data_IF_137116550947
#
_entry.id   IF_137116550947
#
_cell.length_a   1.000
_cell.length_b   1.000
_cell.length_c   1.000
_cell.angle_alpha   90.00
_cell.angle_beta   90.00
_cell.angle_gamma   90.00
#
_symmetry.space_group_name_H-M   'P 1'
#
loop_
_entity.id
_entity.type
_entity.pdbx_description
1 polymer ?
#
# COMPACT_ATOMS: atom_id res chain seq x y z
N UNK A 1 13.65 0.12 -9.79
CA UNK A 1 14.52 0.97 -9.49
C UNK A 1 15.23 0.59 -7.71
N UNK A 2 16.27 0.84 -7.61
CA UNK A 2 16.66 0.46 -5.90
C UNK A 2 17.31 1.75 -5.32
N UNK A 3 16.77 1.77 -4.08
CA UNK A 3 16.83 3.07 -3.35
C UNK A 3 17.41 2.67 -1.75
N UNK A 4 18.57 3.30 -1.40
CA UNK A 4 18.65 3.30 0.27
C UNK A 4 17.81 4.54 0.73
N UNK A 5 17.41 4.03 2.08
CA UNK A 5 16.75 5.46 3.04
C UNK A 5 17.12 4.96 4.46
N UNK A 6 17.25 6.04 5.06
CA UNK A 6 17.79 5.82 6.29
C UNK A 6 16.52 6.51 7.23
N UNK A 7 15.80 5.76 8.26
CA UNK A 7 15.10 6.55 9.56
C UNK A 7 15.40 6.30 10.55
N UNK A 8 15.16 7.58 11.23
CA UNK A 8 15.15 7.45 12.68
C UNK A 8 13.70 6.73 13.80
N UNK A 9 14.29 6.10 14.30
CA UNK A 9 13.36 5.11 15.00
C UNK A 9 13.67 5.20 16.30
N UNK A 10 13.35 5.34 17.32
CA UNK A 10 13.30 5.16 18.58
C UNK A 10 14.73 5.99 19.26
N UNK A 11 15.62 5.08 19.47
CA UNK A 11 16.82 5.38 19.90
C UNK A 11 18.26 4.68 18.72
N UNK A 12 17.55 4.54 17.09
CA UNK A 12 18.28 4.35 16.80
C UNK A 12 17.99 4.38 15.45
N UNK A 13 18.84 4.75 14.08
CA UNK A 13 18.49 4.57 13.22
C UNK A 13 18.44 2.79 12.23
N UNK A 14 17.51 3.19 11.69
CA UNK A 14 17.32 2.01 10.26
C UNK A 14 17.74 2.60 8.84
N UNK A 15 18.24 1.54 8.61
CA UNK A 15 19.09 1.60 6.79
C UNK A 15 17.84 0.83 6.29
N UNK A 16 17.23 0.84 5.50
CA UNK A 16 16.05 0.11 4.51
C UNK A 16 16.27 -0.13 3.47
N UNK A 17 17.10 -0.96 2.62
CA UNK A 17 17.02 -0.56 1.13
C UNK A 17 16.05 -1.50 0.19
N UNK A 18 15.31 -0.70 -0.68
CA UNK A 18 14.21 -0.77 -1.23
C UNK A 18 14.36 -1.01 -2.44
N UNK A 19 13.79 -1.87 -3.35
CA UNK A 19 13.61 -2.60 -4.74
C UNK A 19 12.05 -1.72 -5.06
N UNK A 20 11.65 -1.55 -6.19
CA UNK A 20 9.96 -1.48 -6.37
C UNK A 20 10.13 -1.53 -8.56
N UNK A 21 9.83 -1.87 -8.76
CA UNK A 21 9.25 -2.43 -10.32
C UNK A 21 7.81 -2.22 -10.55
N UNK A 22 7.26 -1.60 -11.88
CA UNK A 22 5.93 -1.67 -12.43
C UNK A 22 6.24 -1.85 -13.63
N UNK A 23 5.04 -2.37 -14.19
CA UNK A 23 5.11 -2.95 -15.64
C UNK A 23 3.68 -2.87 -16.33
N UNK A 24 3.64 -2.62 -17.70
CA UNK A 24 1.82 -2.83 -17.83
C UNK A 24 1.71 -4.39 -18.28
N UNK A 25 2.92 -5.20 -18.04
CA UNK A 25 2.44 -6.78 -18.99
C UNK A 25 3.19 -6.57 -19.99
N UNK A 26 2.39 -7.99 -20.98
CA UNK A 26 2.72 -8.50 -22.54
C UNK A 26 0.66 -7.95 -23.05
N UNK A 27 -0.18 -7.71 -22.32
CA UNK A 27 -1.63 -7.99 -22.77
C UNK A 27 -2.35 -6.67 -22.47
N UNK A 28 -2.11 -5.90 -21.55
CA UNK A 28 -2.88 -5.02 -21.24
C UNK A 28 -1.71 -3.84 -22.06
N UNK A 29 -2.96 -2.97 -22.55
CA UNK A 29 -2.04 -1.20 -22.70
C UNK A 29 -1.85 -0.21 -22.29
N UNK A 30 -2.57 -0.41 -21.42
CA UNK A 30 -2.01 0.76 -19.98
C UNK A 30 -2.15 -0.09 -18.53
N UNK A 31 -0.89 0.56 -17.91
CA UNK A 31 -0.56 0.14 -16.47
C UNK A 31 -1.59 0.69 -15.55
N UNK A 32 -2.49 0.07 -14.36
CA UNK A 32 -3.36 0.90 -13.70
C UNK A 32 -2.48 0.94 -12.67
N UNK A 33 -1.87 0.21 -12.39
CA UNK A 33 -1.01 -0.05 -11.22
C UNK A 33 -0.19 1.83 -10.55
N UNK A 34 -0.16 1.75 -9.42
CA UNK A 34 0.48 2.58 -8.60
C UNK A 34 1.27 2.09 -7.58
N UNK A 35 2.70 2.68 -6.87
CA UNK A 35 3.23 2.50 -5.98
C UNK A 35 4.00 3.55 -5.03
N UNK A 36 4.04 3.16 -3.94
CA UNK A 36 5.18 4.25 -2.52
C UNK A 36 5.88 3.22 -2.31
N UNK A 37 7.62 3.52 -2.96
CA UNK A 37 8.49 3.17 -2.25
C UNK A 37 9.54 4.13 -1.56
N UNK A 38 8.83 4.75 -0.43
CA UNK A 38 9.46 5.76 0.28
C UNK A 38 8.70 5.50 1.83
N UNK A 39 9.63 5.45 2.81
CA UNK A 39 9.54 4.92 4.24
C UNK A 39 8.62 6.53 4.68
N UNK A 40 7.68 6.32 5.44
CA UNK A 40 7.35 5.17 6.53
C UNK A 40 6.64 3.86 6.02
N UNK A 41 6.14 4.18 4.55
CA UNK A 41 4.94 3.71 3.89
C UNK A 41 5.47 3.08 2.45
N UNK A 42 5.72 1.56 2.22
CA UNK A 42 5.59 0.73 1.34
C UNK A 42 4.43 0.08 0.93
N UNK A 43 3.70 0.26 -0.88
CA UNK A 43 2.50 0.04 -1.20
C UNK A 43 2.36 0.04 -2.22
N UNK A 44 1.57 -0.98 -2.69
CA UNK A 44 1.11 -0.96 -4.52
C UNK A 44 -1.11 -0.72 -4.17
N UNK A 45 -1.14 -0.44 -5.27
CA UNK A 45 -2.44 0.23 -5.50
C UNK A 45 -2.63 -0.72 -7.27
N UNK A 46 -3.74 -1.62 -7.38
CA UNK A 46 -3.76 -2.00 -8.59
C UNK A 46 -5.20 -1.82 -8.41
N UNK A 47 -5.27 -0.52 -9.47
CA UNK A 47 -6.78 -0.08 -10.27
C UNK A 47 -7.38 -0.91 -11.28
N UNK A 48 -8.73 -0.74 -10.81
CA UNK A 48 -9.87 -1.24 -11.85
C UNK A 48 -10.73 0.20 -11.96
N UNK A 49 -11.36 -0.18 -13.26
CA UNK A 49 -12.31 0.80 -13.60
C UNK A 49 -12.24 1.08 -15.28
N UNK A 50 -13.40 0.96 -15.84
CA UNK A 50 -13.32 1.06 -17.18
C UNK A 50 -12.87 2.18 -18.00
N UNK A 51 -12.73 2.20 -18.90
CA UNK A 51 -11.75 2.90 -19.63
C UNK A 51 -10.96 4.25 -19.44
N UNK A 52 -9.81 4.22 -18.29
CA UNK A 52 -8.89 5.40 -18.35
C UNK A 52 -9.68 5.92 -16.56
N UNK A 53 -9.89 5.19 -16.03
CA UNK A 53 -10.14 5.56 -13.99
C UNK A 53 -9.51 4.43 -13.33
N UNK A 54 -8.76 3.33 -13.52
CA UNK A 54 -8.50 2.50 -13.20
C UNK A 54 -6.35 3.28 -12.32
N UNK A 55 -5.66 3.57 -14.00
CA UNK A 55 -4.38 4.33 -13.23
C UNK A 55 -5.13 5.47 -12.39
N UNK A 56 -5.88 6.27 -12.60
CA UNK A 56 -6.19 7.28 -12.00
C UNK A 56 -6.72 7.33 -10.41
N UNK A 57 -7.20 6.27 -10.21
CA UNK A 57 -8.04 5.86 -8.76
C UNK A 57 -6.54 5.14 -8.11
N UNK A 58 -5.85 4.84 -8.97
CA UNK A 58 -4.26 4.02 -7.89
C UNK A 58 -3.59 5.12 -7.95
N UNK A 59 -3.26 6.14 -8.64
CA UNK A 59 -2.32 7.37 -8.28
C UNK A 59 -2.94 7.79 -7.48
N UNK A 60 -4.31 8.36 -7.53
CA UNK A 60 -5.11 9.21 -6.47
C UNK A 60 -4.73 8.95 -4.95
N UNK A 61 -5.12 7.39 -4.87
CA UNK A 61 -4.75 6.57 -3.61
C UNK A 61 -3.35 6.22 -3.35
N UNK A 62 -2.25 6.56 -4.15
CA UNK A 62 -1.15 6.42 -3.86
C UNK A 62 -0.31 7.99 -3.57
N UNK A 63 -0.99 9.05 -4.44
CA UNK A 63 -0.26 10.33 -4.08
C UNK A 63 -1.19 10.63 -2.70
N UNK A 64 -2.11 10.39 -2.40
CA UNK A 64 -2.78 11.10 -1.14
C UNK A 64 -2.04 10.24 0.43
N UNK A 65 -1.54 9.12 -0.09
CA UNK A 65 -1.32 8.68 0.99
C UNK A 65 0.50 8.55 1.42
N UNK A 66 0.99 9.27 -0.21
CA UNK A 66 2.60 9.95 0.13
C UNK A 66 2.93 10.84 0.99
N UNK A 67 1.49 11.64 0.89
CA UNK A 67 1.26 13.26 1.14
C UNK A 67 1.02 13.45 2.48
N UNK A 68 0.85 12.36 3.30
CA UNK A 68 0.56 12.59 4.71
C UNK A 68 1.62 12.08 5.79
N UNK A 69 2.53 11.52 4.96
CA UNK A 69 3.97 11.21 5.91
C UNK A 69 5.09 11.94 5.55
N UNK A 70 5.64 11.87 6.85
CA UNK A 70 7.29 12.61 6.85
C UNK A 70 8.07 11.07 6.60
N UNK A 71 9.17 11.46 5.81
CA UNK A 71 9.94 9.88 5.46
C UNK A 71 10.86 9.84 6.06
N UNK A 72 11.54 10.43 6.82
CA UNK A 72 12.07 10.61 7.76
C UNK A 72 12.62 10.01 9.32
N UNK A 73 10.84 9.59 9.63
CA UNK A 73 10.29 9.30 10.81
C UNK A 73 9.30 7.70 10.46
N UNK A 74 9.27 7.29 11.48
CA UNK A 74 7.87 6.08 11.78
C UNK A 74 6.63 6.89 11.66
N UNK A 75 5.66 6.43 11.46
CA UNK A 75 4.09 6.87 11.30
C UNK A 75 3.72 5.93 13.06
N UNK A 76 2.55 6.63 13.35
CA UNK A 76 1.44 5.62 13.97
C UNK A 76 0.34 4.86 13.35
N UNK A 77 -0.11 3.68 13.86
CA UNK A 77 -1.10 2.96 13.57
C UNK A 77 -2.26 3.45 13.49
N UNK A 78 -2.73 4.78 14.10
CA UNK A 78 -4.10 6.06 13.95
C UNK A 78 -3.44 6.42 12.71
N UNK A 79 -2.87 7.22 12.74
CA UNK A 79 -2.09 8.01 11.33
C UNK A 79 -2.16 7.08 10.43
N UNK A 80 -2.06 5.94 9.96
CA UNK A 80 -2.15 4.83 9.11
C UNK A 80 -3.13 4.58 9.00
N UNK A 81 -4.22 4.23 9.39
CA UNK A 81 -5.34 4.30 9.68
C UNK A 81 -6.62 5.09 9.02
N UNK A 82 -5.77 6.96 9.14
CA UNK A 82 -6.76 8.11 8.82
C UNK A 82 -5.81 8.43 7.69
N UNK A 83 -4.91 8.29 7.09
CA UNK A 83 -4.26 8.60 6.07
C UNK A 83 -4.92 7.15 4.88
N UNK A 84 -5.45 6.10 5.10
CA UNK A 84 -5.90 5.43 4.20
C UNK A 84 -7.46 5.72 4.11
N UNK A 85 -8.24 5.88 4.93
CA UNK A 85 -9.43 7.10 5.06
C UNK A 85 -9.44 7.99 3.86
N UNK A 86 -8.45 8.93 4.06
CA UNK A 86 -8.67 10.08 3.13
C UNK A 86 -8.26 9.76 1.71
N UNK A 87 -7.26 8.58 1.61
CA UNK A 87 -7.27 8.04 0.15
C UNK A 87 -8.34 7.65 -0.66
N UNK A 88 -8.96 6.91 0.38
CA UNK A 88 -10.12 6.47 -0.36
C UNK A 88 -11.55 7.38 -0.39
N UNK A 89 -11.03 8.34 0.25
CA UNK A 89 -12.33 9.55 0.11
C UNK A 89 -11.75 10.21 -1.35
N UNK A 90 -10.69 10.50 -1.55
CA UNK A 90 -9.99 10.92 -2.79
C UNK A 90 -10.64 10.50 -4.24
N UNK A 91 -10.26 8.90 -3.86
CA UNK A 91 -10.36 7.82 -5.11
C UNK A 91 -11.72 8.11 -4.86
N UNK A 92 -12.94 8.34 -4.55
CA UNK A 92 -14.53 8.50 -4.36
C UNK A 92 -15.13 10.06 -4.73
N UNK A 93 -14.00 11.17 -4.60
CA UNK A 93 -14.09 12.14 -5.20
C UNK A 93 -13.97 12.33 -6.37
N UNK A 94 -12.80 11.57 -7.26
CA UNK A 94 -12.70 11.02 -8.55
C UNK A 94 -13.84 11.08 -9.08
N UNK A 95 -14.83 9.74 -8.54
CA UNK A 95 -15.49 9.21 -9.53
C UNK A 95 -16.61 9.96 -9.30
N UNK A 96 -16.88 10.84 -8.55
CA UNK A 96 -18.33 11.65 -8.02
C UNK A 96 -18.03 12.87 -9.02
N UNK A 97 -16.94 13.28 -9.67
CA UNK A 97 -16.71 14.85 -10.60
C UNK A 97 -16.69 13.84 -11.96
N UNK A 98 -16.88 12.19 -12.05
CA UNK A 98 -17.16 12.14 -13.66
C UNK A 98 -18.42 12.14 -14.29
N UNK A 99 -19.45 12.52 -13.45
CA UNK A 99 -20.64 12.98 -13.54
C UNK A 99 -21.60 11.77 -14.49
N UNK A 100 -21.07 10.47 -14.40
CA UNK A 100 -21.87 9.74 -15.03
C UNK A 100 -21.74 8.63 -13.58
N UNK A 101 -23.42 7.93 -13.21
CA UNK A 101 -23.28 7.58 -12.17
C UNK A 101 -22.78 5.76 -12.45
N UNK A 102 -22.61 5.46 -13.79
CA UNK A 102 -21.78 4.32 -13.99
C UNK A 102 -20.72 4.03 -14.22
N UNK A 103 -19.73 5.08 -14.12
CA UNK A 103 -18.27 5.43 -13.81
C UNK A 103 -18.28 4.36 -12.01
N UNK A 104 -17.56 3.42 -12.40
CA UNK A 104 -16.61 3.15 -11.20
C UNK A 104 -15.43 2.20 -11.53
N UNK A 105 -14.85 3.65 -9.93
CA UNK A 105 -13.21 3.58 -10.29
C UNK A 105 -12.90 3.23 -8.77
N UNK A 106 -12.06 2.48 -8.90
CA UNK A 106 -11.22 2.26 -7.62
C UNK A 106 -9.97 1.22 -7.57
N UNK A 107 -9.60 0.97 -6.09
CA UNK A 107 -8.42 0.68 -6.29
C UNK A 107 -8.18 -0.21 -5.57
N UNK A 108 -6.99 -1.53 -5.18
CA UNK A 108 -6.40 -2.22 -3.91
C UNK A 108 -5.41 -1.62 -3.34
N UNK A 109 -5.43 -1.76 -2.41
CA UNK A 109 -4.24 -1.36 -1.83
C UNK A 109 -3.65 -2.35 -0.40
N UNK A 110 -2.19 -2.33 -1.00
CA UNK A 110 -1.68 -3.63 -0.21
C UNK A 110 -0.46 -2.99 0.35
N UNK A 111 0.34 -3.06 1.33
CA UNK A 111 1.34 -2.46 1.84
C UNK A 111 1.41 -2.87 3.21
N UNK A 112 3.27 -2.18 3.55
CA UNK A 112 3.42 -2.21 4.88
C UNK A 112 3.82 -0.64 5.47
N UNK A 113 3.72 -0.84 6.75
CA UNK A 113 4.49 0.88 7.37
C UNK A 113 5.26 0.31 8.69
N UNK A 114 6.31 1.37 8.38
CA UNK A 114 6.50 1.21 9.81
C UNK A 114 6.14 2.07 10.43
N UNK A 115 5.80 1.45 11.97
CA UNK A 115 5.15 2.19 12.98
C UNK A 115 5.65 2.35 14.04
N UNK A 116 5.48 2.89 15.01
CA UNK A 116 5.58 2.91 16.27
C UNK A 116 4.88 3.29 17.26
N UNK A 117 4.36 2.56 18.63
CA UNK A 117 3.92 2.95 19.68
C UNK A 117 4.07 3.54 20.67
N UNK A 118 3.59 4.13 21.40
CA UNK A 118 3.84 4.94 22.49
C UNK A 118 3.35 4.13 23.48
N UNK A 119 3.64 3.88 24.60
CA UNK A 119 5.52 4.81 25.29
C UNK A 119 6.62 3.87 24.79
N UNK A 120 6.30 2.81 24.19
CA UNK A 120 7.61 2.11 23.72
C UNK A 120 8.33 2.10 22.62
N UNK A 121 7.78 3.01 21.90
CA UNK A 121 8.74 4.05 20.79
C UNK A 121 9.76 2.68 19.97
N UNK A 122 9.40 1.14 20.06
CA UNK A 122 9.94 0.36 19.52
C UNK A 122 8.88 0.25 18.15
N UNK A 123 10.09 0.05 17.02
CA UNK A 123 9.35 0.42 15.26
C UNK A 123 8.74 -1.15 14.89
N UNK A 124 7.75 -1.25 14.55
CA UNK A 124 7.46 -2.50 14.41
C UNK A 124 6.63 -2.28 12.72
N UNK A 125 6.83 -3.37 11.93
CA UNK A 125 5.72 -3.33 10.58
C UNK A 125 4.64 -3.80 10.93
N UNK A 126 3.60 -2.64 10.39
CA UNK A 126 2.04 -2.36 10.31
C UNK A 126 1.71 -3.77 8.92
N UNK A 127 0.95 -4.54 8.82
CA UNK A 127 0.70 -5.15 7.15
C UNK A 127 -0.71 -4.23 7.10
N UNK A 128 -1.00 -3.95 5.94
CA UNK A 128 -2.22 -3.43 5.56
C UNK A 128 -2.84 -4.38 4.18
N UNK A 129 -3.99 -4.54 4.03
CA UNK A 129 -4.36 -4.85 2.92
C UNK A 129 -6.14 -4.52 2.56
N UNK A 130 -6.23 -4.01 1.14
CA UNK A 130 -7.90 -3.73 0.91
C UNK A 130 -7.53 -4.24 -0.19
N UNK A 131 -8.13 -5.25 -0.68
CA UNK A 131 -8.60 -6.11 -1.86
C UNK A 131 -7.96 -6.90 -2.02
N UNK A 132 -7.50 -7.35 -3.06
CA UNK A 132 -6.75 -9.07 -3.13
C UNK A 132 -5.24 -9.13 -3.93
N UNK A 133 -4.50 -7.51 -3.77
CA UNK A 133 -3.26 -7.52 -4.09
C UNK A 133 -2.29 -8.27 -2.19
N UNK A 134 -1.15 -8.44 -2.64
CA UNK A 134 -0.62 -9.60 -1.74
C UNK A 134 0.73 -9.14 -0.61
N UNK A 135 0.75 -9.16 0.63
CA UNK A 135 2.16 -8.85 1.40
C UNK A 135 2.55 -9.93 1.49
N UNK A 136 4.28 -10.41 1.29
CA UNK A 136 4.61 -11.51 1.47
C UNK A 136 5.81 -11.06 2.06
N UNK A 137 6.18 -11.94 3.11
CA UNK A 137 7.48 -11.91 3.76
C UNK A 137 8.50 -13.57 3.42
N UNK A 138 9.22 -12.60 3.20
CA UNK A 138 10.63 -13.82 2.94
C UNK A 138 11.26 -13.94 4.21
N UNK A 139 11.04 -14.59 5.19
CA UNK A 139 12.06 -15.46 6.17
C UNK A 139 13.16 -16.30 5.89
N UNK A 140 14.45 -15.33 6.23
CA UNK A 140 15.67 -16.01 6.56
C UNK A 140 16.51 -16.88 8.01
N UNK A 141 15.67 -16.58 8.83
CA UNK A 141 16.12 -17.14 9.88
C UNK A 141 16.21 -18.30 10.25
N UNK A 142 14.45 -19.09 9.93
CA UNK A 142 14.28 -20.22 9.25
C UNK A 142 15.18 -20.99 8.86
N UNK A 143 15.21 -22.63 9.45
CA UNK A 143 16.38 -23.51 8.96
C UNK A 143 16.49 -23.34 7.42
N UNK A 144 14.71 -23.44 6.79
CA UNK A 144 14.90 -23.36 5.23
C UNK A 144 13.84 -22.35 5.41
N UNK A 145 15.13 -21.28 4.18
CA UNK A 145 14.13 -19.92 4.11
C UNK A 145 12.79 -20.33 3.44
N UNK A 146 11.53 -19.33 3.62
CA UNK A 146 10.44 -19.64 3.39
C UNK A 146 9.51 -17.90 3.05
N UNK A 147 8.97 -18.39 2.04
CA UNK A 147 7.55 -17.04 1.77
C UNK A 147 6.51 -17.47 2.51
N UNK A 148 6.21 -16.31 3.22
CA UNK A 148 4.89 -16.42 4.31
C UNK A 148 4.00 -15.29 3.46
N UNK A 149 2.74 -15.45 3.09
CA UNK A 149 2.02 -14.77 3.00
C UNK A 149 1.37 -14.14 4.26
N UNK A 150 1.06 -12.36 4.16
CA UNK A 150 1.01 -12.01 5.90
C UNK A 150 -0.16 -11.29 5.60
N UNK A 151 -0.80 -10.82 4.22
CA UNK A 151 -2.06 -10.09 4.15
C UNK A 151 -3.14 -11.60 4.23
N UNK A 152 -4.49 -10.96 4.07
CA UNK A 152 -5.52 -12.13 3.90
C UNK A 152 -6.10 -10.71 2.84
N UNK A 153 -6.76 -11.61 1.83
CA UNK A 153 -7.62 -10.90 0.53
C UNK A 153 -8.67 -10.44 1.33
N UNK A 154 -8.88 -9.02 1.14
CA UNK A 154 -10.04 -8.36 1.30
C UNK A 154 -11.06 -8.59 0.33
N UNK A 155 -11.74 -9.80 -0.56
CA UNK A 155 -12.41 -10.22 -1.59
C UNK A 155 -13.78 -11.10 -1.31
N UNK A 156 -14.78 -10.99 -1.81
CA UNK A 156 -16.09 -11.61 -1.82
C UNK A 156 -15.97 -13.61 -1.94
N UNK A 157 -14.27 -13.66 -2.77
CA UNK A 157 -13.96 -15.17 -2.70
C UNK A 157 -13.56 -15.79 -1.46
N UNK A 158 -12.97 -14.63 -0.89
CA UNK A 158 -12.20 -14.98 0.68
C UNK A 158 -13.04 -15.09 1.68
N UNK A 159 -14.39 -14.12 1.79
CA UNK A 159 -15.32 -14.02 2.72
C UNK A 159 -16.46 -15.26 2.64
N UNK A 160 -16.45 -15.94 1.87
CA UNK A 160 -17.04 -17.06 1.18
C UNK A 160 -16.24 -18.66 1.64
N UNK A 161 -15.12 -18.53 1.69
CA UNK A 161 -14.48 -18.93 2.01
C UNK A 161 -14.11 -19.46 4.03
N UNK A 162 -14.32 -18.20 4.15
CA UNK A 162 -14.08 -18.11 5.89
C UNK A 162 -15.29 -18.16 6.74
N UNK A 163 -16.82 -18.41 5.84
CA UNK A 163 -17.75 -18.82 6.47
C UNK A 163 -18.07 -20.23 6.46
#
# INVERSE_FOLDING_TARGET
MITQHRIVAGLGELTLTVSSVSHVGKVREVNEDALIAEPPVFAVADGMGGHAFGDRASATAVLALHEEFDPTVPTEPGHMLTAIRRANAAVRELTAWAGDDRVIAGTTLAGVALVVEHPAAIPHWMVFNLGDSRVYRWDTTAVVPRLERVSVDHSVVQELLDA
#
